data_IF_684951965145
#
_entry.id   IF_684951965145
#
_cell.length_a   1.000
_cell.length_b   1.000
_cell.length_c   1.000
_cell.angle_alpha   90.00
_cell.angle_beta   90.00
_cell.angle_gamma   90.00
#
_symmetry.space_group_name_H-M   'P 1'
#
loop_
_entity.id
_entity.type
_entity.pdbx_description
1 polymer ?
#
# COMPACT_ATOMS: atom_id res chain seq x y z
N UNK A 1 -10.06 14.26 11.21
CA UNK A 1 -10.49 13.08 11.92
C UNK A 1 -11.05 12.20 10.38
N UNK A 2 -9.72 11.15 9.99
CA UNK A 2 -10.06 10.39 8.79
C UNK A 2 -11.22 9.00 9.48
N UNK A 3 -12.17 9.28 8.81
CA UNK A 3 -12.93 7.72 8.51
C UNK A 3 -12.63 6.85 7.26
N UNK A 4 -13.10 5.89 7.48
CA UNK A 4 -12.89 4.80 6.21
C UNK A 4 -13.00 5.46 4.83
N UNK A 5 -13.74 6.57 4.75
CA UNK A 5 -14.14 7.28 3.40
C UNK A 5 -12.54 8.19 3.24
N UNK A 6 -12.08 8.33 3.73
CA UNK A 6 -10.57 8.34 3.94
C UNK A 6 -10.47 8.23 2.34
N UNK A 7 -9.81 9.15 1.23
CA UNK A 7 -9.20 9.31 0.18
C UNK A 7 -8.01 9.82 0.27
N UNK A 8 -6.76 9.41 -0.92
CA UNK A 8 -5.83 10.02 -0.89
C UNK A 8 -6.30 11.27 -1.98
N UNK A 9 -5.62 12.35 -2.08
CA UNK A 9 -6.00 13.37 -2.77
C UNK A 9 -6.03 12.83 -4.62
N UNK A 10 -4.61 12.23 -4.66
CA UNK A 10 -3.80 11.14 -6.17
C UNK A 10 -3.99 9.75 -5.28
N UNK A 11 -4.63 9.02 -6.24
CA UNK A 11 -4.58 7.44 -6.56
C UNK A 11 -2.93 7.18 -6.45
N UNK A 12 -2.83 6.11 -5.81
CA UNK A 12 -1.67 5.25 -5.79
C UNK A 12 -1.51 4.12 -6.87
N UNK A 13 -0.77 4.26 -7.81
CA UNK A 13 -0.54 2.91 -9.24
C UNK A 13 0.57 2.03 -8.14
N UNK A 14 0.05 0.73 -8.46
CA UNK A 14 0.41 -0.07 -8.26
C UNK A 14 0.63 -1.46 -9.17
N UNK A 15 1.50 -1.41 -9.88
CA UNK A 15 1.74 -2.50 -10.68
C UNK A 15 2.68 -3.64 -10.73
N UNK A 16 2.12 -4.83 -10.50
CA UNK A 16 3.00 -5.77 -10.14
C UNK A 16 2.74 -6.58 -11.53
N UNK A 17 3.56 -7.95 -12.20
CA UNK A 17 3.78 -8.64 -13.69
C UNK A 17 2.65 -9.72 -13.31
N UNK A 18 2.59 -10.51 -12.07
CA UNK A 18 1.62 -11.56 -11.48
C UNK A 18 0.13 -11.08 -11.20
N UNK A 19 0.05 -10.01 -11.10
CA UNK A 19 -1.21 -9.31 -9.88
C UNK A 19 -2.12 -8.24 -11.19
N UNK A 20 -1.10 -7.85 -11.98
CA UNK A 20 -1.82 -6.44 -12.70
C UNK A 20 -1.05 -5.33 -12.32
N UNK A 21 -1.82 -4.64 -13.19
CA UNK A 21 -1.43 -3.04 -12.13
C UNK A 21 -2.86 -2.23 -11.69
N UNK A 22 -3.36 -1.53 -10.34
CA UNK A 22 -4.46 -1.50 -9.98
C UNK A 22 -3.99 -0.11 -9.23
N UNK A 23 -4.96 0.78 -9.35
CA UNK A 23 -5.23 1.89 -8.89
C UNK A 23 -6.13 2.44 -7.20
N UNK A 24 -5.36 2.63 -6.54
CA UNK A 24 -5.54 2.85 -4.81
C UNK A 24 -5.92 3.82 -4.70
N UNK A 25 -6.72 4.29 -4.38
CA UNK A 25 -7.21 5.87 -3.90
C UNK A 25 -8.06 6.41 -2.98
N UNK A 26 -7.21 5.05 -1.91
CA UNK A 26 -7.33 5.46 -0.13
C UNK A 26 -6.69 4.22 1.11
N UNK A 27 -6.52 4.49 2.09
CA UNK A 27 -5.93 3.84 2.82
C UNK A 27 -6.91 2.11 2.68
N UNK A 28 -8.34 2.63 2.84
CA UNK A 28 -8.78 1.02 2.82
C UNK A 28 -8.35 0.32 1.71
N UNK A 29 -8.53 0.55 0.80
CA UNK A 29 -8.57 -0.03 -0.41
C UNK A 29 -6.83 -0.80 -0.63
N UNK A 30 -6.06 0.53 -0.22
CA UNK A 30 -4.74 0.03 0.15
C UNK A 30 -4.10 -1.35 1.33
N UNK A 31 -4.88 -1.35 2.06
CA UNK A 31 -5.49 -2.40 3.00
C UNK A 31 -5.46 -3.58 2.74
N UNK A 32 -6.61 -3.54 1.93
CA UNK A 32 -7.60 -5.03 1.37
C UNK A 32 -6.40 -5.18 0.19
N UNK A 33 -5.55 -4.45 -0.47
CA UNK A 33 -4.37 -4.97 -1.45
C UNK A 33 -3.82 -5.09 -0.75
N UNK A 34 -3.25 -4.96 0.56
CA UNK A 34 -1.81 -5.55 0.87
C UNK A 34 -2.29 -6.72 1.87
N UNK A 35 -3.50 -7.16 1.45
CA UNK A 35 -3.63 -8.38 2.24
C UNK A 35 -4.14 -9.49 1.26
N UNK A 36 -4.74 -8.76 0.24
CA UNK A 36 -5.32 -9.97 -0.48
C UNK A 36 -4.24 -10.41 -1.77
N UNK A 37 -4.02 -9.16 -2.70
CA UNK A 37 -3.31 -9.00 -3.84
C UNK A 37 -1.69 -8.81 -3.58
N UNK A 38 -1.14 -8.84 -2.29
CA UNK A 38 0.01 -7.96 -2.55
C UNK A 38 1.12 -8.90 -2.51
N UNK A 39 2.03 -9.01 -3.41
CA UNK A 39 3.08 -10.35 -4.02
C UNK A 39 3.99 -10.75 -3.07
N UNK A 40 4.59 -9.31 -2.16
CA UNK A 40 5.90 -9.45 -1.09
C UNK A 40 5.18 -9.28 -0.10
N UNK A 41 4.79 -9.97 1.09
CA UNK A 41 4.39 -9.89 1.57
C UNK A 41 5.57 -10.20 3.63
N UNK A 42 6.56 -10.20 2.91
CA UNK A 42 7.82 -9.83 3.73
C UNK A 42 8.61 -8.51 3.83
N UNK A 43 8.63 -7.83 3.48
CA UNK A 43 9.03 -6.41 2.98
C UNK A 43 9.08 -5.57 4.52
N UNK A 44 10.15 -4.98 4.97
CA UNK A 44 9.84 -3.81 6.14
C UNK A 44 9.30 -2.81 5.64
N UNK A 45 9.34 -2.30 4.54
CA UNK A 45 7.79 -1.37 3.99
C UNK A 45 6.28 -1.66 3.99
N UNK A 46 6.53 -2.96 3.58
CA UNK A 46 5.12 -3.72 3.99
C UNK A 46 4.27 -4.03 5.13
N UNK A 47 5.02 -4.19 6.49
CA UNK A 47 4.60 -4.10 7.24
C UNK A 47 4.54 -2.74 8.02
N UNK A 48 5.24 -1.89 6.94
CA UNK A 48 5.05 -0.42 7.67
C UNK A 48 3.92 0.62 7.40
N UNK A 49 3.53 -0.04 5.83
CA UNK A 49 2.08 0.42 4.97
C UNK A 49 1.04 0.08 5.76
N UNK A 50 0.86 -1.66 6.11
CA UNK A 50 0.18 -2.33 6.59
C UNK A 50 -0.44 -1.41 7.62
N UNK A 51 0.66 -1.04 9.06
CA UNK A 51 0.17 -0.76 9.89
C UNK A 51 -0.54 1.24 9.96
N UNK A 52 0.22 2.10 9.10
CA UNK A 52 0.16 3.17 8.07
C UNK A 52 -1.27 3.12 7.93
N UNK A 53 -2.00 2.41 7.49
CA UNK A 53 -3.26 2.24 6.53
C UNK A 53 -4.06 2.36 7.56
N UNK A 54 -3.77 0.61 8.69
CA UNK A 54 -4.62 0.64 9.99
C UNK A 54 -4.97 2.30 10.87
N UNK A 55 -3.65 3.03 11.09
CA UNK A 55 -3.68 3.80 11.66
C UNK A 55 -4.03 4.81 11.42
N UNK A 56 -4.25 5.49 9.51
CA UNK A 56 -5.20 5.76 9.62
C UNK A 56 -6.70 5.82 9.13
N UNK A 57 -6.77 4.59 8.84
CA UNK A 57 -8.46 4.39 9.15
C UNK A 57 -9.03 4.40 10.51
N UNK A 58 -7.99 4.20 11.52
CA UNK A 58 -8.82 4.35 13.13
C UNK A 58 -8.04 5.89 13.75
N UNK A 59 -7.66 6.86 12.78
CA UNK A 59 -7.58 8.28 12.72
C UNK A 59 -6.26 8.38 13.97
N UNK A 60 -5.76 7.64 13.50
CA UNK A 60 -4.33 7.52 14.86
C UNK A 60 -3.15 8.26 14.22
N UNK A 61 -3.24 8.09 12.25
CA UNK A 61 -2.28 9.12 11.57
C UNK A 61 -3.07 9.64 10.27
N UNK A 62 -2.57 10.37 9.46
CA UNK A 62 -3.00 10.98 8.53
C UNK A 62 -3.03 9.89 6.98
N UNK A 63 -3.79 10.94 5.85
CA UNK A 63 -4.05 9.77 5.12
C UNK A 63 -2.85 9.93 4.33
N UNK A 64 -1.69 10.79 4.17
CA UNK A 64 -0.84 10.99 3.68
C UNK A 64 0.46 10.15 4.01
N UNK A 65 0.20 10.26 5.24
CA UNK A 65 0.98 9.34 5.86
C UNK A 65 1.34 7.98 5.51
N UNK A 66 -0.12 7.56 5.13
CA UNK A 66 -0.14 5.96 4.74
C UNK A 66 0.07 5.95 3.75
N UNK A 67 0.04 6.87 2.57
CA UNK A 67 0.28 7.49 0.67
C UNK A 67 1.51 6.78 1.22
N UNK A 68 2.32 7.77 1.81
CA UNK A 68 4.06 8.00 1.98
C UNK A 68 4.36 6.30 2.23
N UNK A 69 3.89 5.38 2.96
CA UNK A 69 4.45 4.38 3.14
C UNK A 69 3.90 3.38 1.89
N UNK A 70 2.49 3.09 1.77
CA UNK A 70 2.13 2.41 0.61
C UNK A 70 3.16 2.43 -0.61
N UNK A 71 3.31 3.65 -0.82
CA UNK A 71 4.34 4.30 -2.22
C UNK A 71 5.43 3.67 -1.91
N UNK A 72 6.35 3.68 -1.26
CA UNK A 72 7.20 2.82 -0.10
C UNK A 72 7.49 1.33 -0.48
N UNK A 73 6.79 0.69 0.12
CA UNK A 73 6.31 -0.51 0.04
C UNK A 73 5.85 -0.82 -1.15
N UNK A 74 5.51 -0.19 -2.39
CA UNK A 74 4.91 -0.41 -3.52
C UNK A 74 6.62 -0.44 -4.68
N UNK A 75 7.03 -0.12 -3.66
CA UNK A 75 8.57 0.40 -4.89
C UNK A 75 9.95 -0.98 -4.44
N UNK A 76 9.32 -1.04 -3.20
CA UNK A 76 9.97 -2.21 -2.13
C UNK A 76 9.70 -3.41 -2.98
N UNK A 77 8.52 -3.51 -2.83
CA UNK A 77 7.76 -4.89 -3.62
C UNK A 77 8.31 -4.97 -4.84
N UNK A 78 8.13 -4.25 -6.52
CA UNK A 78 8.42 -4.04 -7.08
C UNK A 78 10.38 -4.62 -7.51
N UNK A 79 10.61 -4.06 -6.24
CA UNK A 79 12.51 -4.27 -6.62
C UNK A 79 12.35 -5.87 -6.17
N UNK A 80 11.95 -6.42 -5.05
CA UNK A 80 11.89 -7.81 -4.78
C UNK A 80 11.48 -9.13 -6.15
N UNK A 81 10.25 -8.05 -6.41
CA UNK A 81 9.91 -9.15 -7.78
C UNK A 81 10.89 -8.72 -8.85
N UNK A 82 11.22 -8.29 -8.99
CA UNK A 82 12.37 -7.75 -10.17
C UNK A 82 13.57 -8.74 -10.01
N UNK A 83 14.14 -8.68 -9.12
CA UNK A 83 15.06 -9.21 -8.44
C UNK A 83 14.85 -10.66 -8.15
N UNK A 84 13.92 -11.57 -8.70
CA UNK A 84 13.68 -13.00 -8.47
C UNK A 84 14.10 -13.57 -9.77
N UNK A 85 15.37 -14.30 -9.75
CA UNK A 85 15.42 -15.03 -11.04
C UNK A 85 14.45 -16.13 -11.59
N UNK A 86 14.78 -16.30 -12.94
CA UNK A 86 13.57 -16.98 -13.11
C UNK A 86 14.20 -18.63 -13.39
#
# INVERSE_FOLDING_TARGET
MSGPNARWNEPVEVSFPTTGSYKVAGPFEALAHLTDNWPAQQGLNFVKARSACRGALAGHRTVDEARIAFEAAAAEARKQFDSRPH
#
